data_IF_420122176614
#
_entry.id   IF_420122176614
#
_cell.length_a   1.000
_cell.length_b   1.000
_cell.length_c   1.000
_cell.angle_alpha   90.00
_cell.angle_beta   90.00
_cell.angle_gamma   90.00
#
_symmetry.space_group_name_H-M   'P 1'
#
loop_
_entity.id
_entity.type
_entity.pdbx_description
1 polymer ?
#
# COMPACT_ATOMS: atom_id res chain seq x y z
N UNK A 1 -1.25 -3.32 -13.18
CA UNK A 1 -2.22 -4.63 -12.69
C UNK A 1 -2.87 -4.01 -11.75
N UNK A 2 -3.90 -5.23 -11.09
CA UNK A 2 -4.79 -4.16 -9.94
C UNK A 2 -3.99 -5.18 -8.75
N UNK A 3 -3.61 -4.53 -7.90
CA UNK A 3 -2.96 -5.04 -6.30
C UNK A 3 -4.26 -4.49 -5.77
N UNK A 4 -4.27 -5.63 -4.39
CA UNK A 4 -5.33 -5.50 -3.29
C UNK A 4 -4.08 -5.85 -2.00
N UNK A 5 -3.59 -4.88 -1.18
CA UNK A 5 -3.54 -4.64 0.04
C UNK A 5 -4.12 -4.95 1.68
N UNK A 6 -4.31 -5.89 2.06
CA UNK A 6 -4.56 -6.14 3.23
C UNK A 6 -3.65 -5.63 4.08
N UNK A 7 -3.85 -4.11 4.90
CA UNK A 7 -3.39 -3.69 5.75
C UNK A 7 -3.96 -3.15 7.49
N UNK A 8 -3.21 -2.82 8.19
CA UNK A 8 -3.10 -1.83 9.56
C UNK A 8 -4.15 -0.60 8.73
N UNK A 9 -4.82 -0.22 9.75
CA UNK A 9 -5.73 1.26 8.97
C UNK A 9 -4.75 2.26 8.96
N UNK A 10 -5.16 2.88 7.35
CA UNK A 10 -3.74 3.73 6.94
C UNK A 10 -3.53 4.82 7.58
N UNK A 11 -4.33 5.47 8.24
CA UNK A 11 -3.86 6.77 9.54
C UNK A 11 -2.91 6.33 10.60
N UNK A 12 -2.74 5.23 10.99
CA UNK A 12 -1.55 4.70 11.55
C UNK A 12 -0.31 4.31 11.04
N UNK A 13 -0.22 4.03 9.84
CA UNK A 13 0.90 3.55 8.77
C UNK A 13 1.86 4.92 8.87
N UNK A 14 3.12 4.40 8.76
CA UNK A 14 4.32 5.14 8.70
C UNK A 14 5.15 5.21 7.32
N UNK A 15 5.00 6.33 6.59
CA UNK A 15 5.36 6.20 5.30
C UNK A 15 7.44 5.49 4.96
N UNK A 16 8.08 7.00 6.00
CA UNK A 16 9.03 6.04 6.33
C UNK A 16 9.72 4.65 7.17
N UNK A 17 8.42 3.75 7.84
CA UNK A 17 9.01 2.45 7.89
C UNK A 17 8.02 1.62 8.06
N UNK A 18 6.96 1.90 7.25
CA UNK A 18 6.13 0.68 7.26
C UNK A 18 6.35 0.04 5.82
N UNK A 19 6.75 -1.22 5.48
CA UNK A 19 7.01 -2.04 4.40
C UNK A 19 5.91 -2.32 3.26
N UNK A 20 4.68 -2.09 4.11
CA UNK A 20 3.49 -2.09 3.23
C UNK A 20 3.24 -0.84 2.43
N UNK A 21 3.49 0.28 2.81
CA UNK A 21 3.55 1.90 2.10
C UNK A 21 4.58 1.82 1.05
N UNK A 22 5.89 1.15 1.25
CA UNK A 22 7.15 1.18 -0.10
C UNK A 22 6.41 0.40 -0.68
N UNK A 23 5.86 -1.00 -0.97
CA UNK A 23 5.14 -1.63 -1.67
C UNK A 23 3.84 -1.25 -2.56
N UNK A 24 3.30 -0.67 -1.73
CA UNK A 24 2.24 0.26 -2.66
C UNK A 24 2.59 1.23 -3.52
N UNK A 25 3.27 2.00 -2.95
CA UNK A 25 4.13 3.02 -3.65
C UNK A 25 4.90 2.84 -5.00
N UNK A 26 6.12 1.84 -4.49
CA UNK A 26 6.18 0.90 -5.58
C UNK A 26 5.40 0.43 -7.27
N UNK A 27 4.28 -0.47 -6.41
CA UNK A 27 3.33 -0.54 -7.63
C UNK A 27 2.72 0.69 -8.52
N UNK A 28 2.39 1.48 -7.74
CA UNK A 28 2.02 2.84 -7.98
C UNK A 28 3.07 3.59 -9.22
N UNK A 29 3.99 3.22 -8.72
CA UNK A 29 5.25 3.92 -9.69
C UNK A 29 5.50 3.32 -11.38
N UNK A 30 5.42 1.79 -11.62
CA UNK A 30 5.28 1.01 -12.26
C UNK A 30 3.54 1.25 -12.54
N UNK A 31 3.02 2.04 -12.25
CA UNK A 31 1.45 2.36 -12.98
C UNK A 31 0.44 1.09 -12.69
N UNK A 32 0.82 0.44 -11.57
CA UNK A 32 -0.73 -0.66 -11.03
C UNK A 32 -1.51 -0.04 -10.41
N UNK A 33 -2.53 -0.43 -10.57
CA UNK A 33 -3.85 0.17 -9.38
C UNK A 33 -3.46 -0.31 -8.12
N UNK A 34 -3.56 0.20 -7.04
CA UNK A 34 -3.51 0.03 -5.58
C UNK A 34 -4.64 0.30 -5.09
N UNK A 35 -5.40 -0.57 -4.93
CA UNK A 35 -6.51 -0.93 -3.85
C UNK A 35 -6.31 -1.42 -2.33
N UNK A 36 -6.95 -0.66 -1.63
CA UNK A 36 -6.21 -1.48 -0.01
C UNK A 36 -7.82 -1.69 0.73
N UNK A 37 -7.81 -2.60 1.87
CA UNK A 37 -8.68 -2.81 2.87
C UNK A 37 -7.84 -2.88 4.12
N UNK A 38 -8.63 -3.02 4.72
CA UNK A 38 -8.23 -3.68 6.59
C UNK A 38 -8.66 -4.75 6.85
N UNK A 39 -8.07 -5.88 7.83
CA UNK A 39 -8.55 -7.01 8.58
C UNK A 39 -8.37 -6.67 9.67
#
# INVERSE_FOLDING_TARGET
MKFAFIIDPIQKLDPGHDTSVALMEAAQALGHQVWITEA
#
